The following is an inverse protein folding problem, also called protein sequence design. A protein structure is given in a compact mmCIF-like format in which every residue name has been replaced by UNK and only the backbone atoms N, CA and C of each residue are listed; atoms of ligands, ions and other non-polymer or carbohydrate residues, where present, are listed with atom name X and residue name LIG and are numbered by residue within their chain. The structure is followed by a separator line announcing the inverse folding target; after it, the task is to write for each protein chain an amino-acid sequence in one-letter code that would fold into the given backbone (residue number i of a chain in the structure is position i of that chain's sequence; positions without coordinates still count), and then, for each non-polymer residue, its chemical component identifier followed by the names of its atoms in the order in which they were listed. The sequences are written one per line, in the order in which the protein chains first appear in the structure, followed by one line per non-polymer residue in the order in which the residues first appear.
data_IF_315561353328
#
_entry.id   IF_315561353328
#
_cell.length_a   1.000
_cell.length_b   1.000
_cell.length_c   1.000
_cell.angle_alpha   90.00
_cell.angle_beta   90.00
_cell.angle_gamma   90.00
#
_symmetry.space_group_name_H-M   'P 1'
#
loop_
_entity.id
_entity.type
_entity.pdbx_description
1 polymer ?
#
# COMPACT_ATOMS: atom_id res chain seq x y z
N UNK A 1 -0.33 10.74 -14.05
CA UNK A 1 -0.98 11.08 -12.69
C UNK A 1 -1.61 9.49 -12.48
N UNK A 2 -1.20 9.03 -10.95
CA UNK A 2 -1.82 7.86 -10.43
C UNK A 2 -3.26 7.99 -10.24
N UNK A 3 -3.69 7.24 -10.88
CA UNK A 3 -5.33 6.92 -10.06
C UNK A 3 -5.85 5.51 -9.72
N UNK A 4 -6.50 5.37 -8.96
CA UNK A 4 -7.12 4.18 -8.28
C UNK A 4 -7.61 4.50 -6.83
N UNK A 5 -8.61 3.00 -6.36
CA UNK A 5 -8.85 3.28 -4.62
C UNK A 5 -7.77 2.74 -4.04
N UNK A 6 -7.88 3.09 -2.80
CA UNK A 6 -7.32 2.97 -1.62
C UNK A 6 -6.24 1.55 -1.63
N UNK A 7 -4.74 1.84 -1.25
CA UNK A 7 -4.19 0.51 -1.76
C UNK A 7 -4.26 -0.39 -2.74
N UNK A 8 -4.45 0.51 -3.93
CA UNK A 8 -4.71 -0.36 -5.42
C UNK A 8 -3.07 -0.55 -5.48
N UNK A 9 -1.75 0.30 -4.80
CA UNK A 9 -0.15 -0.01 -5.70
C UNK A 9 0.46 1.26 -5.72
N UNK A 10 -0.52 2.38 -5.87
CA UNK A 10 0.01 3.86 -6.28
C UNK A 10 1.24 4.40 -5.91
N UNK A 11 1.45 4.17 -4.35
CA UNK A 11 2.53 4.67 -3.75
C UNK A 11 3.45 3.65 -3.94
N UNK A 12 3.40 2.42 -4.38
CA UNK A 12 4.02 1.55 -4.30
C UNK A 12 4.81 1.89 -6.04
N UNK A 13 3.57 1.84 -7.03
CA UNK A 13 4.06 2.20 -8.66
C UNK A 13 5.34 3.36 -8.44
N UNK A 14 4.79 4.53 -7.36
CA UNK A 14 5.91 5.53 -7.31
C UNK A 14 7.17 5.25 -7.18
N UNK A 15 6.87 4.30 -6.15
CA UNK A 15 8.80 3.87 -5.56
C UNK A 15 9.09 3.29 -7.19
N UNK A 16 8.52 2.30 -7.58
CA UNK A 16 9.07 2.13 -8.89
C UNK A 16 9.68 3.08 -9.59
N UNK A 17 8.78 3.73 -9.91
CA UNK A 17 9.11 4.38 -11.15
C UNK A 17 10.50 5.71 -10.25
N UNK A 18 10.85 5.80 -9.03
CA UNK A 18 11.66 6.36 -8.55
C UNK A 18 13.22 5.48 -8.31
N UNK A 19 12.74 4.03 -8.30
CA UNK A 19 13.69 3.10 -8.42
C UNK A 19 14.61 2.76 -9.77
N UNK A 20 13.86 3.29 -10.79
CA UNK A 20 14.25 2.43 -12.35
C UNK A 20 14.21 4.24 -12.63
N UNK A 21 14.37 5.70 -12.45
CA UNK A 21 14.71 6.97 -13.16
C UNK A 21 15.23 7.76 -11.94
N UNK A 22 15.17 7.41 -10.80
CA UNK A 22 16.07 7.82 -9.54
C UNK A 22 16.12 7.16 -8.29
N UNK A 23 16.89 5.82 -8.92
CA UNK A 23 17.29 5.31 -7.98
C UNK A 23 18.84 5.87 -7.15
N UNK A 24 19.57 7.22 -7.11
CA UNK A 24 20.76 7.17 -6.15
C UNK A 24 19.58 8.07 -5.70
N UNK A 25 18.70 8.84 -5.62
CA UNK A 25 17.49 9.68 -4.50
C UNK A 25 16.92 8.47 -3.90
N UNK A 26 16.86 7.19 -3.88
CA UNK A 26 16.56 6.25 -3.54
C UNK A 26 17.27 5.75 -1.91
N UNK A 27 18.62 5.30 -2.34
CA UNK A 27 19.83 5.07 -1.90
C UNK A 27 20.04 5.88 -0.92
N UNK A 28 19.89 7.64 -1.39
CA UNK A 28 20.00 8.49 -0.23
C UNK A 28 18.83 8.41 1.28
N UNK A 29 17.63 7.99 0.73
CA UNK A 29 16.53 7.66 1.16
C UNK A 29 16.68 6.78 2.15
N UNK A 30 17.03 5.84 2.20
CA UNK A 30 16.62 4.50 2.75
C UNK A 30 16.85 4.74 4.46
N UNK A 31 17.74 5.52 5.04
CA UNK A 31 17.53 5.71 6.36
C UNK A 31 16.37 6.32 6.72
N UNK A 32 15.47 6.89 6.33
CA UNK A 32 14.31 7.66 6.52
C UNK A 32 13.44 6.83 6.28
N UNK A 33 13.55 5.60 6.31
CA UNK A 33 12.50 4.20 5.53
C UNK A 33 12.67 3.60 6.92
N UNK A 34 13.58 3.70 7.65
CA UNK A 34 13.43 2.95 8.58
C UNK A 34 12.66 2.71 10.07
N UNK A 35 12.44 4.21 9.97
CA UNK A 35 10.95 4.29 11.49
C UNK A 35 9.94 3.50 10.40
N UNK A 36 9.69 3.82 9.37
CA UNK A 36 8.04 3.50 8.92
C UNK A 36 8.27 2.31 8.78
N UNK A 37 9.70 1.24 8.54
CA UNK A 37 9.54 -0.13 8.52
C UNK A 37 9.28 -0.53 9.86
N UNK A 38 9.84 -0.04 11.07
CA UNK A 38 9.35 -0.07 12.38
C UNK A 38 8.19 -0.16 12.68
N UNK A 39 7.59 1.03 12.39
CA UNK A 39 5.87 1.26 12.53
C UNK A 39 5.53 0.38 11.81
N UNK A 40 5.30 -0.06 11.00
CA UNK A 40 4.68 -1.01 9.99
C UNK A 40 4.84 -2.84 10.77
N UNK A 41 5.85 -3.19 11.30
CA UNK A 41 6.00 -4.08 11.91
C UNK A 41 4.62 -4.04 13.64
N UNK A 42 5.54 -3.06 13.69
CA UNK A 42 4.87 -2.61 15.35
C UNK A 42 3.33 -1.97 15.16
N UNK A 43 2.93 -2.20 14.02
CA UNK A 43 1.09 -2.32 13.75
C UNK A 43 0.78 -4.11 13.30
N UNK A 44 1.61 -4.48 13.13
CA UNK A 44 1.26 -5.73 13.02
C UNK A 44 1.01 -6.98 13.75
N UNK A 45 1.92 -6.49 14.94
CA UNK A 45 2.08 -7.00 16.04
C UNK A 45 0.66 -6.77 16.80
N UNK A 46 0.46 -5.32 16.72
CA UNK A 46 -0.64 -4.58 17.44
C UNK A 46 -1.76 -5.52 17.23
N UNK A 47 -1.99 -5.21 15.61
CA UNK A 47 -3.13 -5.94 15.51
C UNK A 47 -3.74 -7.50 15.59
N UNK A 48 -1.98 -8.16 15.75
CA UNK A 48 -2.53 -9.44 15.89
C UNK A 48 -3.06 -9.76 17.88
N UNK A 49 -2.13 -9.13 18.24
CA UNK A 49 -2.53 -8.90 20.10
C UNK A 49 -3.78 -8.40 20.35
N UNK A 50 -4.84 -7.19 19.51
CA UNK A 50 -5.89 -6.67 19.61
C UNK A 50 -7.15 -7.72 19.45
N UNK A 51 -6.71 -8.90 18.24
CA UNK A 51 -7.34 -9.87 17.79
C UNK A 51 -7.66 -10.87 18.84
N UNK A 52 -6.13 -11.42 19.84
CA UNK A 52 -6.56 -12.29 20.87
C UNK A 52 -7.00 -11.84 21.73
N UNK A 53 -6.83 -10.72 22.30
CA UNK A 53 -7.70 -10.71 23.44
C UNK A 53 -9.03 -9.89 23.13
N UNK A 54 -10.02 -10.08 21.77
CA UNK A 54 -10.88 -9.45 21.30
C UNK A 54 -11.61 -11.78 21.55
N UNK A 55 -10.72 -12.39 20.95
CA UNK A 55 -11.40 -14.04 21.15
C UNK A 55 -11.61 -14.47 22.68
N UNK A 56 -10.46 -13.76 23.30
CA UNK A 56 -10.39 -14.27 25.12
C UNK A 56 -12.05 -13.77 25.33
N UNK A 57 -11.95 -12.46 25.37
CA UNK A 57 -13.17 -12.16 25.65
C UNK A 57 -14.57 -12.48 25.20
N UNK A 58 -15.04 -12.90 24.00
CA UNK A 58 -15.60 -13.25 23.65
C UNK A 58 -15.82 -14.87 24.26
N UNK A 59 -15.22 -15.91 24.05
CA UNK A 59 -14.55 -17.07 24.41
C UNK A 59 -15.65 -17.12 26.69
N UNK A 60 -15.10 -16.37 26.99
CA UNK A 60 -15.60 -15.99 28.52
C UNK A 60 -16.96 -15.80 28.88
N UNK A 61 -17.45 -14.76 27.84
CA UNK A 61 -19.04 -14.99 27.92
C UNK A 61 -19.81 -16.02 27.21
N UNK A 62 -19.56 -17.02 26.59
CA UNK A 62 -20.01 -17.95 25.93
C UNK A 62 -20.20 -19.19 27.32
N UNK A 63 -20.96 -18.95 28.05
CA UNK A 63 -21.37 -20.01 28.95
C UNK A 63 -22.47 -20.27 29.12
N UNK A 64 -22.72 -21.14 27.84
CA UNK A 64 -24.06 -21.93 28.00
C UNK A 64 -24.45 -22.81 26.78
N UNK A 65 -24.01 -24.03 26.98
CA UNK A 65 -24.91 -25.21 26.12
C UNK A 65 -24.24 -25.59 24.62
N UNK A 66 -23.29 -26.02 24.01
CA UNK A 66 -23.08 -27.41 23.33
C UNK A 66 -22.16 -27.51 23.16
N UNK A 67 -22.24 -29.23 22.86
CA UNK A 67 -20.95 -29.86 23.29
C UNK A 67 -19.96 -30.42 21.84
N UNK A 68 -20.11 -29.07 21.17
CA UNK A 68 -18.94 -29.33 19.64
C UNK A 68 -18.01 -27.96 19.72
N UNK A 69 -17.89 -27.43 20.91
CA UNK A 69 -16.58 -26.32 21.47
C UNK A 69 -15.47 -27.09 21.59
N UNK A 70 -14.84 -28.10 20.45
CA UNK A 70 -13.49 -28.17 20.39
C UNK A 70 -12.59 -26.72 20.44
N UNK A 71 -12.96 -25.27 20.75
CA UNK A 71 -12.45 -24.09 20.29
C UNK A 71 -10.74 -24.21 20.94
N UNK A 72 -9.93 -24.59 20.16
CA UNK A 72 -9.07 -23.79 20.34
C UNK A 72 -8.62 -23.67 21.63
N UNK A 73 -7.55 -24.86 22.41
CA UNK A 73 -6.57 -23.94 23.16
C UNK A 73 -5.45 -23.87 22.78
N UNK A 74 -5.37 -22.17 22.18
CA UNK A 74 -4.78 -21.04 22.21
C UNK A 74 -4.36 -21.36 23.74
N UNK A 75 -2.57 -21.07 23.55
CA UNK A 75 -1.91 -21.59 24.75
C UNK A 75 -3.33 -21.29 25.99
N UNK A 76 -2.72 -21.56 27.02
CA UNK A 76 -3.92 -20.47 28.19
C UNK A 76 -3.78 -19.54 28.47
N UNK A 77 -4.98 -18.92 28.52
CA UNK A 77 -4.96 -17.35 28.91
C UNK A 77 -3.82 -16.97 29.53
N UNK A 78 -2.89 -17.63 30.38
CA UNK A 78 -2.01 -17.49 31.05
C UNK A 78 -0.57 -16.74 30.01
N UNK A 79 -0.44 -17.50 28.54
CA UNK A 79 0.22 -17.59 27.76
C UNK A 79 0.00 -16.13 26.82
N UNK A 80 -1.32 -16.00 26.29
CA UNK A 80 -1.68 -14.96 25.83
C UNK A 80 -1.24 -13.49 26.31
N UNK A 81 -1.34 -13.25 27.94
CA UNK A 81 -1.76 -12.20 28.62
C UNK A 81 0.16 -12.01 28.97
N UNK A 82 1.09 -13.16 29.07
CA UNK A 82 2.30 -13.02 29.12
C UNK A 82 2.85 -12.45 27.88
N UNK A 83 2.18 -12.99 26.80
CA UNK A 83 3.20 -12.39 25.67
C UNK A 83 2.81 -11.11 25.61
N UNK A 84 1.37 -10.68 25.95
CA UNK A 84 1.02 -9.26 26.12
C UNK A 84 1.64 -8.13 26.47
N UNK A 85 2.24 -8.69 27.43
CA UNK A 85 3.19 -8.03 28.86
C UNK A 85 4.15 -8.01 28.31
N UNK A 86 4.45 -8.92 27.74
CA UNK A 86 6.18 -8.49 27.14
C UNK A 86 6.31 -7.99 25.87
N UNK A 87 5.29 -7.98 25.13
CA UNK A 87 5.22 -7.12 23.89
C UNK A 87 4.92 -5.64 24.22
N UNK A 88 4.02 -5.07 25.17
CA UNK A 88 3.44 -4.00 25.65
C UNK A 88 4.43 -2.60 25.60
N UNK A 89 5.45 -2.65 26.20
CA UNK A 89 6.96 -1.96 25.68
C UNK A 89 6.53 -1.36 23.82
N UNK A 90 6.35 -2.56 23.17
CA UNK A 90 6.86 -2.25 21.35
C UNK A 90 5.67 -1.62 21.58
N UNK A 91 4.21 -1.96 21.35
CA UNK A 91 3.10 -1.12 21.39
C UNK A 91 2.81 0.39 21.90
N UNK A 92 3.78 0.58 22.97
CA UNK A 92 3.44 1.92 23.71
C UNK A 92 4.48 2.91 22.71
N UNK A 93 5.05 2.38 21.78
CA UNK A 93 6.21 3.07 21.11
C UNK A 93 5.43 3.42 19.91
N UNK A 94 4.00 2.79 19.43
CA UNK A 94 3.61 3.20 17.71
C UNK A 94 2.87 4.50 17.63
N UNK A 95 2.24 5.34 19.04
CA UNK A 95 1.50 6.11 19.13
C UNK A 95 2.67 7.71 18.69
N UNK A 96 3.63 7.10 19.34
CA UNK A 96 4.92 8.11 19.05
C UNK A 96 5.45 8.22 17.63
N UNK A 97 6.11 6.66 17.18
CA UNK A 97 6.60 7.07 16.19
C UNK A 97 5.41 7.47 15.09
N UNK A 98 3.97 6.93 15.18
CA UNK A 98 3.27 7.30 14.17
C UNK A 98 2.89 9.28 14.22
N UNK A 99 3.01 9.63 15.34
CA UNK A 99 3.07 11.19 15.53
C UNK A 99 4.19 11.63 15.42
N UNK A 100 5.34 11.19 15.23
CA UNK A 100 6.75 11.72 14.25
C UNK A 100 6.61 11.83 13.17
N UNK A 101 6.11 10.75 12.52
CA UNK A 101 6.07 10.15 10.78
C UNK A 101 4.98 11.58 10.41
N UNK A 102 3.53 11.63 11.21
CA UNK A 102 3.01 12.32 10.44
C UNK A 102 3.08 13.63 10.56
N UNK A 103 4.58 14.08 10.67
CA UNK A 103 4.36 15.75 11.38
C UNK A 103 3.77 16.54 12.24
N UNK A 104 2.97 15.73 13.09
CA UNK A 104 1.86 16.43 14.09
C UNK A 104 0.49 16.55 13.78
N UNK A 105 0.17 16.25 12.65
CA UNK A 105 -1.00 16.05 11.88
C UNK A 105 -2.11 14.74 12.25
N UNK A 106 -3.16 15.23 13.07
CA UNK A 106 -3.90 14.18 13.81
C UNK A 106 -5.26 14.37 12.49
N UNK A 107 -5.37 12.82 11.96
CA UNK A 107 -6.87 12.85 11.67
C UNK A 107 -7.78 12.65 12.58
N UNK A 108 -8.87 12.87 12.59
CA UNK A 108 -9.94 13.19 13.35
C UNK A 108 -10.78 11.72 12.70
N UNK A 109 -11.00 10.54 14.20
CA UNK A 109 -11.31 9.73 13.50
C UNK A 109 -10.85 8.39 14.35
N UNK A 110 -9.79 8.74 15.43
CA UNK A 110 -9.42 7.84 16.47
C UNK A 110 -8.65 6.98 15.78
N UNK A 111 -8.06 6.22 15.15
CA UNK A 111 -7.56 5.19 14.26
C UNK A 111 -5.79 5.49 14.05
N UNK A 112 -5.39 4.40 14.59
CA UNK A 112 -3.75 4.46 14.67
C UNK A 112 -3.59 4.25 13.28
N UNK A 113 -2.90 4.92 12.79
CA UNK A 113 -2.07 5.28 11.04
C UNK A 113 -1.26 6.50 11.00
N UNK A 114 -0.37 5.80 10.13
CA UNK A 114 0.60 6.83 9.26
C UNK A 114 0.78 7.45 8.02
N UNK A 115 -0.01 8.85 8.88
CA UNK A 115 -0.09 9.42 7.44
C UNK A 115 0.81 10.49 6.91
N UNK A 116 0.95 10.40 5.41
CA UNK A 116 2.12 10.67 4.32
C UNK A 116 1.93 12.53 3.43
N UNK A 117 2.32 13.11 3.72
CA UNK A 117 2.01 14.35 2.74
C UNK A 117 3.31 14.04 2.04
N UNK A 118 3.38 15.38 0.87
CA UNK A 118 4.60 15.74 0.22
C UNK A 118 5.77 16.20 1.19
N UNK A 119 7.15 15.72 1.34
CA UNK A 119 8.51 15.61 1.43
C UNK A 119 8.52 15.48 3.23
N UNK A 120 7.74 14.60 3.63
CA UNK A 120 7.49 13.85 4.94
C UNK A 120 9.03 13.25 5.33
N UNK A 121 10.07 12.81 4.62
CA UNK A 121 11.39 12.36 4.50
C UNK A 121 12.24 13.54 4.70
N UNK A 122 11.62 14.80 4.53
CA UNK A 122 12.47 15.70 5.44
C UNK A 122 12.37 16.19 6.57
N UNK A 123 11.35 15.76 6.84
CA UNK A 123 11.29 15.81 8.97
C UNK A 123 11.73 14.31 9.43
N UNK A 124 12.16 13.83 8.49
CA UNK A 124 13.36 12.34 9.09
C UNK A 124 14.62 12.46 8.84
N UNK A 125 15.27 13.38 7.75
CA UNK A 125 16.93 13.31 7.35
C UNK A 125 17.46 14.34 8.11
N UNK A 126 18.26 14.30 8.64
CA UNK A 126 19.50 15.51 9.18
C UNK A 126 19.95 16.72 7.88
N UNK A 127 20.36 15.34 7.14
CA UNK A 127 21.00 16.38 5.51
C UNK A 127 20.53 16.61 4.75
N UNK A 128 20.41 17.71 4.09
CA UNK A 128 20.04 18.05 2.30
C UNK A 128 21.76 18.47 1.79
N UNK A 129 21.76 18.10 0.26
CA UNK A 129 22.77 18.77 -0.38
C UNK A 129 21.92 19.82 -1.42
N UNK A 130 20.65 20.51 -1.10
CA UNK A 130 19.61 20.93 -2.21
C UNK A 130 18.89 22.25 -1.09
N UNK A 131 19.25 23.46 -1.20
CA UNK A 131 18.31 24.34 -0.57
C UNK A 131 17.28 24.34 -1.05
N UNK A 132 16.00 24.68 -1.10
CA UNK A 132 14.30 24.82 -1.35
C UNK A 132 14.70 26.38 -0.33
N UNK A 133 13.99 27.67 -1.11
CA UNK A 133 14.21 28.88 -1.19
C UNK A 133 12.83 28.89 0.25
N UNK A 134 13.31 28.98 1.10
CA UNK A 134 11.87 29.41 2.28
C UNK A 134 11.35 28.47 3.26
N UNK A 135 12.14 28.16 4.24
CA UNK A 135 11.58 27.41 5.66
C UNK A 135 12.58 27.79 6.60
N UNK A 136 12.31 28.31 7.86
CA UNK A 136 12.89 28.89 8.80
C UNK A 136 13.58 27.86 9.94
N UNK A 137 14.85 27.89 10.00
CA UNK A 137 15.86 26.89 10.85
C UNK A 137 15.42 26.18 11.65
N UNK A 138 15.32 27.09 13.16
CA UNK A 138 15.69 26.18 14.24
C UNK A 138 14.38 25.15 14.63
N UNK A 139 13.62 25.18 14.19
CA UNK A 139 12.72 24.15 15.15
C UNK A 139 13.04 22.42 14.04
N UNK A 140 13.57 22.61 12.62
CA UNK A 140 13.73 21.26 11.64
C UNK A 140 14.81 20.80 12.84
N UNK A 141 15.92 21.19 13.53
CA UNK A 141 16.60 20.16 13.91
C UNK A 141 16.02 19.78 15.49
N UNK A 142 15.22 20.25 16.34
CA UNK A 142 14.75 19.27 16.87
C UNK A 142 14.16 18.01 16.68
N UNK A 143 12.96 18.34 15.58
CA UNK A 143 12.10 17.29 15.44
C UNK A 143 13.12 16.35 14.59
N UNK A 144 13.93 15.91 14.20
CA UNK A 144 14.73 15.42 13.56
C UNK A 144 15.82 14.49 14.66
N UNK A 145 16.24 15.25 15.77
CA UNK A 145 17.15 14.86 16.58
C UNK A 145 15.73 13.46 17.93
N UNK A 146 14.15 14.14 17.61
CA UNK A 146 13.61 13.64 18.45
C UNK A 146 13.29 12.35 17.66
N UNK A 147 12.94 11.77 16.02
CA UNK A 147 12.53 11.12 15.18
C UNK A 147 13.69 10.42 15.24
N UNK A 148 15.04 10.28 15.49
CA UNK A 148 16.71 9.42 15.41
C UNK A 148 16.12 8.85 16.95
N UNK A 149 16.02 9.56 17.87
CA UNK A 149 15.73 8.74 19.23
C UNK A 149 14.82 7.61 19.13
N UNK A 150 13.71 7.76 18.85
CA UNK A 150 12.54 7.06 18.81
C UNK A 150 12.44 6.27 17.74
N UNK A 151 13.43 6.30 16.74
CA UNK A 151 13.77 5.20 15.68
C UNK A 151 14.20 4.03 16.84
N UNK A 152 15.73 4.66 17.59
CA UNK A 152 16.92 4.25 18.33
C UNK A 152 15.78 3.24 19.12
N UNK A 153 14.63 4.03 19.75
CA UNK A 153 14.47 3.03 20.92
C UNK A 153 13.73 2.09 20.58
N UNK A 154 12.73 2.07 19.26
CA UNK A 154 11.99 1.05 18.89
C UNK A 154 13.05 0.15 18.25
N UNK A 155 14.52 0.56 17.62
CA UNK A 155 15.20 -0.28 17.29
C UNK A 155 16.05 -1.32 18.31
N UNK A 156 16.24 -0.88 19.15
CA UNK A 156 16.29 -1.79 21.07
C UNK A 156 14.90 -1.95 21.50
N UNK A 157 14.37 -2.01 21.89
CA UNK A 157 13.00 -2.69 21.63
C UNK A 157 12.56 -3.61 20.85
N UNK A 158 12.81 -3.90 19.43
CA UNK A 158 12.58 -4.87 18.12
C UNK A 158 13.58 -5.72 18.80
N UNK A 159 15.01 -5.46 19.06
CA UNK A 159 16.00 -6.16 19.00
C UNK A 159 15.71 -7.16 19.92
N UNK A 160 15.57 -6.49 21.57
CA UNK A 160 14.95 -7.02 22.77
C UNK A 160 13.83 -7.88 22.86
N UNK A 161 12.92 -7.87 21.89
CA UNK A 161 11.82 -9.02 21.90
C UNK A 161 11.73 -9.59 20.31
N UNK A 162 12.39 -10.09 19.59
CA UNK A 162 12.74 -10.66 18.38
C UNK A 162 12.05 -12.03 18.36
N UNK A 163 12.67 -13.02 19.94
CA UNK A 163 12.08 -14.00 19.75
C UNK A 163 10.25 -14.44 20.31
N UNK A 164 9.93 -13.07 21.48
CA UNK A 164 8.37 -12.54 21.28
C UNK A 164 7.61 -12.59 20.60
N UNK A 165 8.37 -11.89 19.10
CA UNK A 165 7.39 -11.27 18.47
C UNK A 165 7.55 -12.69 17.11
N UNK A 166 8.52 -13.61 17.09
CA UNK A 166 8.58 -14.72 16.17
C UNK A 166 7.85 -15.78 16.85
N UNK A 167 7.25 -16.21 18.40
CA UNK A 167 6.82 -16.65 18.66
C UNK A 167 5.32 -16.42 18.74
N UNK A 168 4.75 -14.81 18.75
CA UNK A 168 3.85 -14.79 18.51
C UNK A 168 3.05 -15.09 16.81
N UNK A 169 3.94 -14.37 16.01
CA UNK A 169 3.91 -15.31 14.40
C UNK A 169 3.61 -16.24 14.10
N UNK A 170 4.66 -17.03 14.75
CA UNK A 170 4.25 -18.78 14.40
C UNK A 170 3.72 -19.65 15.19
N UNK A 171 3.30 -19.11 16.11
CA UNK A 171 2.71 -20.09 17.42
C UNK A 171 1.23 -20.35 16.69
N UNK A 172 1.49 -21.74 16.11
CA UNK A 172 0.05 -22.66 15.91
C UNK A 172 -1.37 -22.47 16.42
N UNK A 173 -1.21 -21.78 17.18
CA UNK A 173 -2.97 -21.21 17.83
C UNK A 173 -3.41 -20.17 17.12
N UNK A 174 -1.88 -18.97 16.81
CA UNK A 174 -2.52 -17.75 16.43
C UNK A 174 -2.43 -17.94 14.93
N UNK A 175 -2.18 -18.65 14.00
CA UNK A 175 -2.19 -19.09 12.91
C UNK A 175 -3.64 -19.80 12.55
N UNK A 176 -3.84 -20.04 13.64
CA UNK A 176 -5.46 -20.92 13.40
C UNK A 176 -6.29 -19.90 13.32
N UNK A 177 -6.28 -19.19 15.08
CA UNK A 177 -7.33 -17.88 15.33
C UNK A 177 -6.93 -16.81 13.90
N UNK A 178 -6.26 -16.08 13.48
CA UNK A 178 -5.80 -15.53 12.35
C UNK A 178 -7.08 -15.96 11.17
N UNK A 179 -7.08 -17.10 11.11
CA UNK A 179 -7.29 -17.70 9.77
C UNK A 179 -8.80 -18.12 9.93
N UNK A 180 -9.31 -18.39 11.29
CA UNK A 180 -10.74 -18.72 12.36
C UNK A 180 -11.55 -17.42 11.68
N UNK A 181 -10.69 -16.37 12.30
CA UNK A 181 -11.38 -15.25 11.97
C UNK A 181 -11.81 -14.17 11.11
N UNK A 182 -10.76 -14.61 10.01
CA UNK A 182 -10.28 -14.19 8.96
C UNK A 182 -9.71 -13.04 9.08
N UNK A 183 -8.95 -12.88 10.40
CA UNK A 183 -8.45 -11.09 10.37
C UNK A 183 -7.29 -11.20 9.58
N UNK A 184 -8.01 -9.87 8.68
CA UNK A 184 -7.28 -8.82 7.55
C UNK A 184 -5.98 -8.08 8.14
N UNK A 185 -4.96 -8.60 8.70
CA UNK A 185 -3.57 -7.96 8.82
C UNK A 185 -3.35 -7.55 7.35
N UNK A 186 -2.32 -6.03 7.09
CA UNK A 186 -2.06 -5.71 6.26
C UNK A 186 -0.97 -6.87 5.01
N UNK A 187 -1.52 -5.93 3.70
CA UNK A 187 -0.91 -7.81 3.24
C UNK A 187 0.27 -7.94 3.33
N UNK A 188 1.20 -6.77 3.40
CA UNK A 188 2.57 -6.35 3.62
C UNK A 188 3.01 -7.18 5.50
N UNK A 189 2.13 -6.94 6.18
CA UNK A 189 2.88 -7.73 7.52
C UNK A 189 3.25 -9.16 7.95
N UNK A 190 3.19 -10.30 6.73
CA UNK A 190 3.32 -11.30 6.28
C UNK A 190 5.14 -11.21 6.30
N UNK A 191 5.18 -10.10 5.66
CA UNK A 191 6.44 -9.93 4.57
C UNK A 191 7.81 -9.46 5.66
N UNK A 192 7.09 -8.55 6.72
CA UNK A 192 7.86 -7.94 7.92
C UNK A 192 8.10 -8.71 9.05
N UNK A 193 6.98 -9.60 9.32
CA UNK A 193 6.92 -10.53 10.59
C UNK A 193 7.73 -12.02 10.53
N UNK A 194 8.04 -12.34 8.74
CA UNK A 194 8.68 -13.48 8.54
C UNK A 194 10.12 -13.31 8.81
N UNK A 195 10.65 -11.74 8.32
CA UNK A 195 11.99 -11.25 8.16
C UNK A 195 12.48 -10.51 9.68
N UNK A 196 11.40 -10.48 10.94
CA UNK A 196 12.21 -9.60 11.89
C UNK A 196 13.47 -10.11 12.52
N UNK A 197 13.99 -11.00 12.23
CA UNK A 197 15.49 -11.08 13.08
C UNK A 197 16.17 -10.17 11.92
N UNK A 198 16.28 -9.99 11.16
CA UNK A 198 17.18 -9.01 10.22
C UNK A 198 16.26 -7.92 10.06
N UNK A 199 15.34 -7.66 10.54
CA UNK A 199 14.71 -5.79 10.73
C UNK A 199 15.52 -5.55 12.39
N UNK A 200 15.78 -6.82 13.45
CA UNK A 200 15.91 -6.01 14.27
C UNK A 200 17.16 -5.72 14.30
N UNK A 201 18.44 -6.14 13.54
CA UNK A 201 20.22 -6.25 13.55
C UNK A 201 20.20 -4.55 13.94
N UNK A 202 21.33 -4.38 14.85
CA UNK A 202 21.54 -2.50 15.00
C UNK A 202 22.08 -2.01 14.07
N UNK A 203 22.96 -2.64 13.24
CA UNK A 203 22.94 -2.07 11.50
C UNK A 203 21.95 -2.16 10.81
N UNK A 204 21.03 -2.46 10.80
CA UNK A 204 20.47 -2.68 10.13
C UNK A 204 19.65 -1.54 9.13
N UNK A 205 19.84 -1.62 7.58
CA UNK A 205 19.67 -0.66 6.79
C UNK A 205 18.29 -0.94 5.65
N UNK A 206 17.14 -0.27 5.49
CA UNK A 206 16.15 -0.97 4.52
C UNK A 206 16.52 -1.45 3.16
N UNK A 207 16.11 -2.18 3.02
CA UNK A 207 16.29 -3.03 1.11
C UNK A 207 15.48 -2.28 0.58
N UNK A 208 15.93 -2.95 -0.83
CA UNK A 208 14.41 -2.05 -1.50
C UNK A 208 13.72 -2.85 -1.67
N UNK A 209 13.26 -4.17 -1.44
CA UNK A 209 12.13 -5.08 -0.04
C UNK A 209 11.59 -4.33 0.58
N UNK A 210 12.06 -3.92 1.70
CA UNK A 210 11.56 -3.60 2.67
C UNK A 210 10.90 -2.09 2.01
N UNK A 211 11.78 -1.81 1.66
CA UNK A 211 10.84 0.06 0.98
C UNK A 211 9.39 -0.24 0.06
N UNK A 212 9.50 -1.47 -1.29
CA UNK A 212 8.48 -2.00 -1.49
C UNK A 212 7.17 -2.08 -0.82
N UNK A 213 7.39 -3.36 0.32
CA UNK A 213 6.25 -3.41 1.06
C UNK A 213 5.63 -2.41 2.42
N UNK A 214 6.92 -1.50 2.57
CA UNK A 214 6.02 -0.77 3.36
C UNK A 214 4.75 0.33 3.22
N UNK A 215 4.10 0.11 3.99
CA UNK A 215 2.86 0.83 3.93
C UNK A 215 2.09 2.33 4.29
N UNK A 216 2.14 2.90 3.65
CA UNK A 216 1.87 4.28 4.41
C UNK A 216 0.72 5.20 3.59
N UNK A 217 -0.33 5.61 4.35
CA UNK A 217 -1.81 5.91 3.96
C UNK A 217 -1.44 7.41 3.31
N UNK A 218 -1.23 7.66 1.94
CA UNK A 218 -1.04 8.87 1.26
C UNK A 218 -2.36 9.88 1.22
N UNK A 219 -1.73 10.93 2.05
CA UNK A 219 -3.18 12.44 1.83
C UNK A 219 -2.48 13.18 1.49
N UNK A 220 -4.35 12.94 0.56
CA UNK A 220 -3.94 14.35 -0.76
C UNK A 220 -3.29 14.29 -2.05
N UNK A 221 -2.22 14.87 -2.27
CA UNK A 221 -1.82 14.88 -3.48
C UNK A 221 -0.26 15.26 -3.19
N UNK A 222 0.50 14.25 -3.75
CA UNK A 222 2.28 14.56 -3.67
C UNK A 222 2.46 14.40 -4.92
N UNK A 223 3.46 15.29 -5.21
CA UNK A 223 3.88 15.32 -6.66
C UNK A 223 5.37 14.98 -7.05
N UNK A 224 5.74 14.44 -7.60
CA UNK A 224 7.41 13.97 -7.79
C UNK A 224 7.83 14.19 -9.54
N UNK A 225 9.12 14.36 -9.35
CA UNK A 225 9.26 15.15 -10.74
C UNK A 225 10.27 13.71 -11.14
N UNK A 226 10.96 13.40 -12.00
CA UNK A 226 11.85 12.59 -12.58
C UNK A 226 12.22 12.98 -14.17
N UNK A 227 13.32 13.62 -13.76
CA UNK A 227 14.39 13.67 -15.71
C UNK A 227 14.61 12.64 -15.98
N UNK A 228 14.25 12.82 -17.06
CA UNK A 228 14.61 11.09 -17.99
C UNK A 228 15.19 11.28 -19.48
N UNK A 229 15.63 10.28 -19.94
CA UNK A 229 16.24 10.61 -21.42
C UNK A 229 15.68 9.61 -21.86
N UNK A 230 14.87 10.36 -23.22
CA UNK A 230 13.98 9.47 -23.95
C UNK A 230 14.69 9.46 -25.50
N UNK A 231 15.18 8.54 -26.48
CA UNK A 231 15.74 9.09 -27.94
C UNK A 231 16.29 10.51 -28.03
N UNK A 232 17.56 10.58 -26.78
CA UNK A 232 17.97 12.00 -26.96
C UNK A 232 17.80 12.87 -26.11
N UNK A 233 16.38 12.83 -25.92
CA UNK A 233 15.86 14.27 -25.86
C UNK A 233 15.45 14.12 -23.90
N UNK A 234 15.83 15.39 -23.24
CA UNK A 234 16.02 15.06 -21.98
C UNK A 234 14.09 15.47 -21.57
N UNK A 235 13.38 14.97 -20.95
CA UNK A 235 11.86 15.14 -20.24
C UNK A 235 11.85 15.08 -18.85
N UNK A 236 10.98 16.19 -18.62
CA UNK A 236 10.86 16.32 -16.90
C UNK A 236 9.38 15.58 -16.92
N UNK A 237 9.39 14.86 -16.16
CA UNK A 237 8.30 13.87 -16.05
C UNK A 237 7.43 14.52 -14.60
N UNK A 238 6.18 14.77 -14.38
CA UNK A 238 5.26 15.23 -13.38
C UNK A 238 4.56 14.19 -13.33
N UNK A 239 4.83 13.42 -12.19
CA UNK A 239 3.72 12.13 -11.86
C UNK A 239 3.01 12.79 -10.34
N UNK A 240 2.25 12.78 -10.57
CA UNK A 240 1.23 13.29 -8.89
C UNK A 240 0.33 11.58 -8.42
N UNK A 241 0.67 11.33 -7.21
CA UNK A 241 0.50 10.32 -6.80
C UNK A 241 -1.22 10.69 -5.61
N UNK A 242 -1.84 10.33 -6.10
CA UNK A 242 -3.31 11.07 -4.97
C UNK A 242 -4.09 9.69 -3.99
N UNK A 243 -4.26 10.05 -3.39
CA UNK A 243 -5.00 9.34 -2.04
C UNK A 243 -6.38 8.81 -2.90
N UNK A 244 -6.24 7.55 -2.39
CA UNK A 244 -7.36 6.72 -2.66
C UNK A 244 -8.70 6.67 -2.48
N UNK A 245 -9.04 7.08 -1.08
CA UNK A 245 -9.69 6.79 -0.70
C UNK A 245 -11.55 7.62 -0.95
N UNK A 246 -12.12 7.14 -0.48
CA UNK A 246 -13.43 7.83 -1.04
C UNK A 246 -13.83 9.07 -1.06
N UNK A 247 -13.57 9.36 0.08
CA UNK A 247 -13.46 10.84 0.87
C UNK A 247 -12.74 12.02 0.50
N UNK A 248 -11.40 11.50 -0.31
CA UNK A 248 -10.50 12.26 -0.89
C UNK A 248 -10.83 12.87 -2.50
N UNK A 249 -11.15 11.61 -2.97
CA UNK A 249 -11.03 11.91 -4.62
C UNK A 249 -11.59 12.86 -5.30
N UNK A 250 -12.22 13.95 -4.63
CA UNK A 250 -12.51 15.40 -5.10
C UNK A 250 -11.24 16.34 -5.55
N UNK A 251 -10.48 15.65 -4.11
CA UNK A 251 -8.79 16.39 -4.76
C UNK A 251 -8.48 16.06 -5.88
N UNK A 252 -8.97 15.07 -6.53
CA UNK A 252 -7.95 14.95 -8.37
C UNK A 252 -8.39 16.21 -9.11
N UNK A 253 -9.34 16.72 -8.95
CA UNK A 253 -10.01 17.36 -10.20
C UNK A 253 -9.23 18.47 -10.66
N UNK A 254 -8.39 19.48 -9.71
CA UNK A 254 -7.27 20.19 -10.02
C UNK A 254 -6.48 19.93 -11.25
N UNK A 255 -6.00 18.73 -10.67
CA UNK A 255 -5.12 17.99 -11.44
C UNK A 255 -5.02 17.14 -13.41
N UNK A 256 -6.21 17.40 -13.28
CA UNK A 256 -6.99 16.86 -14.39
C UNK A 256 -6.83 17.33 -15.75
N UNK A 257 -6.78 18.86 -16.28
CA UNK A 257 -6.59 19.42 -17.24
C UNK A 257 -5.70 19.31 -17.64
N UNK A 258 -4.27 19.05 -17.31
CA UNK A 258 -3.07 19.25 -17.82
C UNK A 258 -2.51 17.88 -17.83
N UNK A 259 -3.47 16.88 -17.62
CA UNK A 259 -2.55 15.44 -17.35
C UNK A 259 -2.48 14.98 -19.05
N UNK A 260 -1.10 14.64 -19.15
CA UNK A 260 -0.53 14.00 -20.45
C UNK A 260 -1.06 12.77 -20.53
N UNK A 261 -1.12 12.13 -19.17
CA UNK A 261 -1.39 10.23 -19.11
C UNK A 261 -1.84 9.88 -17.90
N UNK A 262 -2.95 9.37 -17.49
CA UNK A 262 -3.49 8.82 -16.31
C UNK A 262 -3.12 7.10 -16.21
N UNK A 263 -2.47 6.70 -14.93
CA UNK A 263 -2.36 5.27 -14.90
C UNK A 263 -3.19 4.94 -13.72
N UNK A 264 -4.06 4.06 -14.11
CA UNK A 264 -5.68 3.75 -13.38
C UNK A 264 -4.99 2.33 -12.66
N UNK A 265 -4.96 2.34 -11.09
CA UNK A 265 -4.04 1.16 -11.00
C UNK A 265 -5.32 0.03 -10.45
N UNK A 266 -5.93 -1.32 -10.28
CA UNK A 266 -6.78 -2.18 -9.89
C UNK A 266 -6.65 -3.12 -9.26
N UNK A 267 -6.63 -3.34 -8.25
CA UNK A 267 -5.57 -4.37 -7.36
C UNK A 267 -6.79 -5.35 -7.73
N UNK A 268 -7.06 -6.11 -8.65
CA UNK A 268 -7.75 -8.11 -8.56
C UNK A 268 -7.74 -8.74 -7.68
N UNK A 269 -6.28 -8.74 -6.78
CA UNK A 269 -7.02 -9.72 -5.38
C UNK A 269 -7.83 -9.23 -4.65
N UNK A 270 -8.60 -7.87 -4.44
CA UNK A 270 -9.49 -7.17 -3.77
C UNK A 270 -10.64 -7.73 -4.03
N UNK A 271 -11.07 -8.89 -4.62
CA UNK A 271 -12.67 -9.61 -4.99
C UNK A 271 -13.12 -9.57 -4.21
N UNK A 272 -12.29 -10.45 -2.74
CA UNK A 272 -12.88 -10.95 -1.48
C UNK A 272 -13.22 -9.90 -0.26
N UNK A 273 -12.89 -8.74 -1.06
CA UNK A 273 -12.67 -7.45 -0.29
C UNK A 273 -13.26 -6.17 0.25
N UNK A 274 -14.12 -5.85 0.87
CA UNK A 274 -15.14 -4.53 0.83
C UNK A 274 -14.29 -3.38 1.18
N UNK A 275 -14.85 -2.06 0.99
CA UNK A 275 -13.93 -0.84 1.12
C UNK A 275 -14.29 -0.50 2.89
N UNK A 276 -13.47 0.26 3.52
CA UNK A 276 -13.24 0.23 4.70
C UNK A 276 -14.37 1.55 5.03
N UNK A 277 -14.02 2.23 4.43
CA UNK A 277 -15.31 3.32 4.60
C UNK A 277 -17.12 3.21 4.07
N UNK A 278 -17.18 1.70 3.05
CA UNK A 278 -18.02 1.19 3.53
C UNK A 278 -18.55 -0.06 3.07
N UNK A 279 -18.49 -1.05 4.13
CA UNK A 279 -18.49 -2.15 4.28
C UNK A 279 -19.69 -3.27 2.94
N UNK A 280 -19.93 -2.03 2.84
CA UNK A 280 -21.41 -3.09 1.58
C UNK A 280 -20.85 -2.98 0.06
N UNK A 281 -19.76 -1.97 0.15
CA UNK A 281 -19.19 -2.13 -1.18
C UNK A 281 -18.09 -2.81 -1.62
N UNK A 282 -18.16 -4.09 -2.48
CA UNK A 282 -17.37 -4.53 -3.08
C UNK A 282 -16.00 -3.97 -3.83
N UNK A 283 -14.77 -3.78 -3.02
CA UNK A 283 -13.31 -3.13 -3.89
C UNK A 283 -13.75 -3.23 -4.95
N UNK A 284 -13.50 -4.51 -5.77
CA UNK A 284 -13.23 -4.60 -7.48
C UNK A 284 -14.74 -3.66 -8.11
N UNK A 285 -15.89 -3.70 -7.27
CA UNK A 285 -16.52 -3.09 -8.14
C UNK A 285 -16.97 -1.27 -7.75
N UNK A 286 -16.08 -0.71 -6.75
CA UNK A 286 -15.81 0.32 -6.69
C UNK A 286 -14.64 0.62 -7.29
N UNK A 287 -13.91 -0.65 -7.84
CA UNK A 287 -12.81 0.33 -8.82
C UNK A 287 -13.05 0.76 -10.63
N UNK A 288 -14.11 -0.39 -10.87
CA UNK A 288 -14.85 -0.60 -12.18
C UNK A 288 -15.94 1.03 -11.74
N UNK A 289 -16.47 1.59 -10.82
CA UNK A 289 -17.47 2.57 -10.80
C UNK A 289 -16.16 4.07 -11.47
N UNK A 290 -15.26 3.63 -10.56
CA UNK A 290 -14.10 4.87 -10.45
C UNK A 290 -13.77 4.80 -11.95
N UNK A 291 -13.51 3.95 -12.45
CA UNK A 291 -12.75 3.34 -13.89
C UNK A 291 -13.59 4.04 -14.76
N UNK A 292 -15.35 4.04 -14.37
CA UNK A 292 -16.36 4.17 -15.13
C UNK A 292 -15.96 6.28 -15.15
N UNK A 293 -15.87 6.22 -13.95
CA UNK A 293 -15.96 8.20 -13.65
C UNK A 293 -14.91 8.88 -14.68
N UNK A 294 -13.80 7.88 -14.43
CA UNK A 294 -12.80 8.61 -15.12
C UNK A 294 -12.87 8.21 -16.70
N UNK A 295 -12.92 7.32 -17.50
CA UNK A 295 -13.15 7.32 -18.70
C UNK A 295 -14.84 8.35 -19.38
N UNK A 296 -15.60 8.64 -18.46
CA UNK A 296 -16.62 9.43 -18.96
C UNK A 296 -16.06 10.87 -18.50
N UNK A 297 -14.82 10.96 -18.06
CA UNK A 297 -14.63 12.75 -17.71
C UNK A 297 -14.34 13.71 -19.09
N UNK A 298 -15.04 14.48 -18.93
CA UNK A 298 -14.12 16.08 -19.64
C UNK A 298 -13.00 16.09 -19.98
N UNK A 299 -12.68 16.13 -19.02
CA UNK A 299 -11.08 17.06 -19.05
C UNK A 299 -10.30 16.41 -18.96
N UNK A 300 -10.90 14.82 -18.94
CA UNK A 300 -9.43 13.74 -19.28
C UNK A 300 -9.40 13.37 -20.55
N UNK A 301 -10.22 14.09 -21.71
CA UNK A 301 -10.73 13.60 -22.89
C UNK A 301 -9.32 13.54 -23.93
N UNK A 302 -8.40 14.04 -23.31
CA UNK A 302 -6.80 14.24 -24.35
C UNK A 302 -5.88 13.05 -23.37
N UNK A 303 -6.42 12.76 -22.68
CA UNK A 303 -5.00 11.97 -21.70
C UNK A 303 -4.97 10.58 -21.99
N UNK A 304 -4.09 10.19 -22.37
CA UNK A 304 -3.34 8.42 -22.71
C UNK A 304 -4.14 8.15 -21.25
N UNK A 305 -4.99 6.65 -21.53
CA UNK A 305 -4.99 5.66 -20.22
C UNK A 305 -4.61 4.53 -20.43
N UNK A 306 -3.63 4.26 -19.13
CA UNK A 306 -3.18 3.42 -18.99
C UNK A 306 -3.70 2.61 -17.72
N UNK A 307 -4.56 0.97 -18.06
CA UNK A 307 -4.08 0.00 -16.52
C UNK A 307 -3.72 -1.04 -16.46
N UNK A 308 -3.35 -0.39 -15.11
CA UNK A 308 -2.67 -2.07 -14.39
C UNK A 308 -3.45 -2.42 -13.55
N UNK A 309 -3.84 -3.44 -14.03
CA UNK A 309 -4.48 -5.01 -13.18
C UNK A 309 -3.58 -5.46 -12.42
N UNK A 310 -3.41 -4.55 -10.91
CA UNK A 310 -2.08 -4.60 -10.02
C UNK A 310 -2.40 -5.89 -9.07
N UNK A 311 -1.42 -6.57 -7.93
CA UNK A 311 -1.63 -7.40 -7.27
C UNK A 311 -1.91 -8.80 -7.84
N UNK A 312 -0.97 -9.11 -8.90
CA UNK A 312 -1.70 -10.45 -9.55
C UNK A 312 -1.07 -11.55 -9.14
N UNK A 313 -0.07 -11.76 -8.32
CA UNK A 313 1.07 -12.46 -7.21
C UNK A 313 -0.15 -12.64 -6.01
N UNK A 314 -1.11 -11.71 -5.32
CA UNK A 314 -1.51 -12.01 -4.67
C UNK A 314 -2.96 -12.80 -4.73
N UNK A 315 -3.48 -12.21 -6.17
CA UNK A 315 -4.63 -13.14 -6.64
C UNK A 315 -4.41 -14.20 -7.45
N UNK A 316 -3.20 -15.10 -7.48
CA UNK A 316 -2.86 -16.37 -7.74
C UNK A 316 -2.79 -16.85 -6.31
N UNK A 317 -2.27 -16.57 -5.03
CA UNK A 317 -1.85 -17.22 -3.48
C UNK A 317 -3.69 -17.54 -3.84
N UNK A 318 -4.49 -16.29 -3.52
CA UNK A 318 -5.68 -16.46 -3.09
C UNK A 318 -7.06 -17.48 -3.84
N UNK A 319 -6.66 -17.59 -5.01
CA UNK A 319 -6.85 -18.41 -5.64
C UNK A 319 -6.41 -20.09 -5.63
N UNK A 320 -5.23 -20.56 -5.43
CA UNK A 320 -4.46 -21.59 -5.27
C UNK A 320 -5.18 -22.15 -3.64
N UNK A 321 -5.40 -21.04 -2.74
CA UNK A 321 -5.71 -21.49 -1.48
C UNK A 321 -7.15 -21.77 -1.25
N UNK A 322 -7.82 -22.13 -2.50
CA UNK A 322 -9.10 -22.31 -2.79
C UNK A 322 -10.35 -21.41 -2.81
N UNK A 323 -9.95 -20.09 -2.61
CA UNK A 323 -11.09 -18.66 -2.25
C UNK A 323 -11.29 -18.70 -3.95
N UNK A 324 -13.18 -18.82 -3.87
CA UNK A 324 -13.95 -18.90 -4.75
C UNK A 324 -14.58 -17.49 -5.36
N UNK A 325 -14.33 -17.01 -6.25
CA UNK A 325 -14.69 -15.58 -7.16
C UNK A 325 -16.32 -15.56 -6.81
N UNK A 326 -16.65 -16.50 -7.44
CA UNK A 326 -18.29 -16.72 -7.85
C UNK A 326 -19.20 -16.44 -6.32
N UNK A 327 -18.16 -16.79 -5.33
CA UNK A 327 -18.63 -16.45 -4.13
C UNK A 327 -19.15 -14.96 -3.77
N UNK A 328 -18.24 -14.03 -4.11
CA UNK A 328 -18.37 -12.59 -3.89
C UNK A 328 -18.73 -11.87 -5.02
N UNK A 329 -18.22 -12.37 -6.23
CA UNK A 329 -18.73 -11.61 -7.63
C UNK A 329 -19.88 -12.39 -8.59
N UNK A 330 -20.93 -12.28 -8.46
CA UNK A 330 -22.03 -13.29 -8.86
C UNK A 330 -21.94 -13.24 -10.15
N UNK A 331 -21.66 -12.06 -11.12
CA UNK A 331 -21.57 -12.29 -12.76
C UNK A 331 -20.30 -13.12 -12.95
N UNK A 332 -19.39 -13.86 -12.04
CA UNK A 332 -18.48 -14.40 -12.49
C UNK A 332 -19.24 -15.90 -13.09
N UNK A 333 -20.37 -16.03 -12.49
CA UNK A 333 -20.79 -17.18 -13.07
C UNK A 333 -20.04 -18.52 -12.43
N UNK A 334 -20.21 -19.87 -13.56
CA UNK A 334 -19.83 -21.01 -13.24
C UNK A 334 -18.33 -21.50 -14.03
N UNK A 335 -17.88 -20.28 -14.53
CA UNK A 335 -16.31 -20.06 -15.01
C UNK A 335 -15.37 -20.43 -14.43
N UNK A 336 -14.21 -21.36 -14.94
CA UNK A 336 -13.01 -22.01 -13.98
C UNK A 336 -12.32 -20.89 -12.77
N UNK A 337 -12.53 -21.49 -11.71
CA UNK A 337 -11.77 -20.35 -10.65
C UNK A 337 -10.00 -20.74 -10.69
N UNK A 338 -9.12 -20.78 -12.14
CA UNK A 338 -8.20 -20.16 -11.90
C UNK A 338 -7.40 -18.90 -12.31
N UNK A 339 -6.47 -18.69 -12.39
CA UNK A 339 -5.81 -17.38 -12.36
C UNK A 339 -5.93 -16.56 -13.59
N UNK A 340 -6.06 -17.35 -15.14
CA UNK A 340 -6.17 -16.95 -16.33
C UNK A 340 -7.18 -16.46 -16.23
N UNK A 341 -8.37 -17.81 -16.22
CA UNK A 341 -9.63 -17.20 -16.41
C UNK A 341 -10.60 -15.64 -15.57
N UNK A 342 -9.90 -15.36 -14.20
CA UNK A 342 -10.63 -14.77 -13.61
C UNK A 342 -9.63 -13.46 -13.75
N UNK A 343 -8.30 -13.74 -14.19
CA UNK A 343 -7.46 -12.17 -14.40
C UNK A 343 -7.98 -11.70 -16.23
N UNK A 344 -8.58 -12.47 -17.09
CA UNK A 344 -8.86 -12.50 -17.97
C UNK A 344 -10.69 -11.86 -18.49
N UNK A 345 -11.07 -12.26 -17.07
CA UNK A 345 -12.55 -11.97 -16.89
C UNK A 345 -12.79 -10.37 -16.17
N UNK A 346 -11.85 -10.13 -15.47
CA UNK A 346 -11.30 -9.20 -14.78
C UNK A 346 -11.22 -7.69 -15.91
N UNK A 347 -10.06 -8.44 -16.25
CA UNK A 347 -9.62 -7.11 -17.62
C UNK A 347 -10.39 -6.86 -18.71
N UNK A 348 -11.24 -8.44 -19.66
CA UNK A 348 -12.34 -7.80 -19.95
C UNK A 348 -13.77 -6.80 -19.73
N UNK A 349 -13.77 -6.93 -18.18
CA UNK A 349 -15.09 -5.68 -17.73
C UNK A 349 -14.29 -4.56 -17.70
N UNK A 350 -13.26 -4.14 -17.32
CA UNK A 350 -12.41 -2.71 -17.62
C UNK A 350 -12.47 -2.81 -19.12
N UNK A 351 -12.14 -3.27 -20.04
CA UNK A 351 -11.64 -3.12 -21.60
C UNK A 351 -13.25 -2.60 -21.62
N UNK A 352 -14.48 -3.46 -21.42
CA UNK A 352 -15.90 -3.26 -22.14
C UNK A 352 -16.41 -1.70 -20.98
N UNK A 353 -15.98 -1.49 -19.76
CA UNK A 353 -16.34 -0.25 -19.64
C UNK A 353 -15.87 1.07 -20.52
N UNK A 354 -14.52 0.81 -20.89
CA UNK A 354 -13.62 1.95 -21.68
C UNK A 354 -14.46 1.73 -22.98
N UNK A 355 -14.69 0.35 -23.47
CA UNK A 355 -15.20 0.57 -24.66
C UNK A 355 -16.53 1.54 -25.16
N UNK A 356 -17.26 1.35 -23.35
CA UNK A 356 -18.88 1.69 -23.55
C UNK A 356 -18.95 3.33 -22.98
N UNK A 357 -17.68 3.95 -22.25
CA UNK A 357 -17.92 5.22 -21.30
C UNK A 357 -16.69 6.13 -22.36
N UNK A 358 -16.14 5.80 -22.66
CA UNK A 358 -14.63 6.75 -23.48
C UNK A 358 -15.40 7.32 -24.63
N UNK A 359 -15.91 8.21 -24.68
CA UNK A 359 -16.19 9.13 -26.08
C UNK A 359 -15.01 9.50 -26.81
N UNK A 360 -13.90 9.43 -27.10
CA UNK A 360 -12.93 10.16 -27.09
C UNK A 360 -11.83 9.58 -28.08
N UNK A 361 -12.59 7.55 -27.51
CA UNK A 361 -11.68 6.70 -28.83
C UNK A 361 -10.01 6.60 -28.17
N UNK A 362 -9.48 7.12 -27.15
CA UNK A 362 -8.57 7.16 -26.94
C UNK A 362 -8.09 5.60 -26.37
N UNK A 363 -6.37 5.58 -26.92
CA UNK A 363 -6.29 4.12 -26.70
C UNK A 363 -6.22 3.86 -25.48
N UNK A 364 -6.14 2.41 -24.76
CA UNK A 364 -5.99 1.31 -23.62
C UNK A 364 -4.94 0.55 -23.42
N UNK A 365 -3.69 1.07 -22.85
CA UNK A 365 -2.92 0.34 -22.56
C UNK A 365 -2.77 -0.77 -21.30
N UNK A 366 -3.50 -2.21 -21.42
CA UNK A 366 -4.03 -2.87 -20.44
C UNK A 366 -2.78 -3.76 -19.52
N UNK A 367 -2.46 -4.02 -18.50
CA UNK A 367 -1.24 -4.79 -17.93
C UNK A 367 -1.62 -5.74 -16.86
N UNK A 368 -1.17 -6.94 -16.87
CA UNK A 368 -1.44 -7.21 -15.61
C UNK A 368 0.10 -7.23 -14.99
N UNK A 369 0.21 -6.89 -13.68
CA UNK A 369 0.93 -6.11 -12.46
C UNK A 369 1.18 -7.12 -11.33
N UNK A 370 2.38 -6.86 -11.03
CA UNK A 370 2.51 -7.15 -9.56
C UNK A 370 3.44 -6.04 -8.91
N UNK A 371 3.29 -5.40 -8.50
CA UNK A 371 4.34 -4.12 -8.18
C UNK A 371 5.67 -4.12 -7.01
N UNK A 372 5.65 -5.71 -6.86
CA UNK A 372 7.16 -6.45 -6.38
C UNK A 372 8.01 -7.04 -7.04
N UNK A 373 7.16 -7.02 -8.44
CA UNK A 373 8.41 -7.60 -9.24
C UNK A 373 8.70 -6.55 -10.47
N UNK A 374 10.20 -6.21 -9.58
CA UNK A 374 10.88 -4.91 -10.12
C UNK A 374 11.04 -4.91 -11.56
N UNK A 375 10.98 -6.48 -11.90
CA UNK A 375 12.07 -6.23 -13.26
C UNK A 375 10.59 -6.32 -14.36
N UNK A 376 9.51 -7.04 -14.23
CA UNK A 376 8.51 -7.04 -15.20
C UNK A 376 7.68 -5.74 -14.64
N UNK A 377 8.11 -5.05 -13.45
CA UNK A 377 7.13 -3.57 -13.89
C UNK A 377 7.88 -2.67 -14.42
N UNK A 378 9.39 -2.58 -14.08
CA UNK A 378 9.92 -1.30 -14.61
C UNK A 378 10.37 -1.38 -16.76
N UNK A 379 10.25 -2.96 -16.99
CA UNK A 379 9.70 -2.83 -18.66
C UNK A 379 8.46 -2.60 -19.06
N UNK A 380 7.54 -2.60 -17.95
CA UNK A 380 6.19 -2.27 -18.64
C UNK A 380 6.50 -0.74 -18.18
N UNK A 381 6.88 0.47 -17.34
CA UNK A 381 6.91 1.66 -17.08
C UNK A 381 8.07 1.91 -18.28
N UNK A 382 8.96 1.22 -19.30
CA UNK A 382 9.51 2.02 -19.93
C UNK A 382 8.32 1.87 -21.26
N UNK A 383 8.08 0.90 -21.75
CA UNK A 383 6.93 0.77 -23.08
C UNK A 383 6.13 1.62 -23.11
N UNK A 384 5.42 1.80 -21.42
CA UNK A 384 4.58 2.65 -21.38
C UNK A 384 4.85 4.04 -21.34
N UNK A 385 6.14 4.71 -20.97
CA UNK A 385 6.53 5.76 -21.36
C UNK A 385 6.65 5.87 -22.91
N UNK A 386 7.43 5.11 -23.33
CA UNK A 386 7.92 5.45 -24.80
C UNK A 386 6.26 5.98 -25.87
N UNK A 387 5.15 4.93 -25.47
CA UNK A 387 4.38 4.57 -26.15
C UNK A 387 3.46 6.56 -25.68
N UNK A 388 3.50 6.43 -24.53
CA UNK A 388 2.65 8.15 -24.22
C UNK A 388 3.38 8.84 -24.68
N UNK A 389 4.98 9.01 -25.06
CA UNK A 389 5.78 9.99 -25.69
C UNK A 389 5.27 10.17 -27.28
N UNK A 390 5.74 9.09 -27.53
CA UNK A 390 5.31 8.85 -28.73
C UNK A 390 4.07 9.52 -29.36
N UNK A 391 2.77 9.12 -28.82
CA UNK A 391 1.88 9.58 -29.48
C UNK A 391 1.75 10.94 -29.37
N UNK A 392 2.54 11.35 -27.93
CA UNK A 392 2.12 13.26 -27.15
C UNK A 392 2.92 13.82 -28.23
N UNK A 393 3.78 13.63 -28.64
CA UNK A 393 4.88 14.35 -29.93
C UNK A 393 4.21 14.39 -31.51
N UNK A 394 3.18 12.69 -31.58
CA UNK A 394 2.43 12.67 -33.04
C UNK A 394 1.28 14.33 -32.47
N UNK A 395 0.84 14.32 -31.52
CA UNK A 395 -0.31 15.10 -30.87
C UNK A 395 0.52 16.48 -31.36
N UNK A 396 1.31 16.79 -30.89
CA UNK A 396 1.68 18.12 -30.88
C UNK A 396 2.38 19.06 -31.89
N UNK A 397 2.57 17.84 -33.62
CA UNK A 397 3.15 18.13 -34.18
C UNK A 397 4.59 18.80 -34.47
N UNK A 398 5.34 18.35 -32.91
CA UNK A 398 6.78 18.46 -33.68
C UNK A 398 7.88 17.20 -34.09
N UNK A 399 6.57 16.75 -35.07
CA UNK A 399 7.72 15.94 -35.67
C UNK A 399 8.44 16.25 -37.37
#
# INVERSE_FOLDING_TARGET
MLLGQAESGKSTLQKQFQLFYASQTLDHERPSWRPVVYFNVIKAVRMILDELDSDIVTSSHSDSSSEVSSTIRIGSPIYAGDLRTKLLPLIAIEDTLASNLNGGVSIAGGRPGVFVRSGWQALVTPKRSYELPDLRKPSFDLKTTAMASVTNLAAKTLAGLVEEIEDLWQHPAIRRLLRLHKLRLDEAAPFFLDNIRRLAEPDYMPTTDDILNVRLQTLGVAEHRYDIVLGGVHYNWLMYDVGGARGMRHAWVPYFDDATAIIFLAPMSAFDQYLEEDGRTNRIHDSLQLFTAICSNKLLKGAHLVLLLNKADLLKKKLEAGIKVRKYITSFGDRRNNYEEVSEYFRAHFIQIHRRKDNWQRALYAHFTSMIDIEATQSIIGNVGEAVIRSHIAQTGLA
#
